data_IF_633250239910
#
_entry.id   IF_633250239910
#
_cell.length_a   1.000
_cell.length_b   1.000
_cell.length_c   1.000
_cell.angle_alpha   90.00
_cell.angle_beta   90.00
_cell.angle_gamma   90.00
#
_symmetry.space_group_name_H-M   'P 1'
#
loop_
_entity.id
_entity.type
_entity.pdbx_description
1 polymer ?
#
# COMPACT_ATOMS: atom_id res chain seq x y z
N UNK A 1 5.86 7.21 -16.14
CA UNK A 1 6.41 5.77 -16.39
C UNK A 1 5.46 5.12 -15.19
N UNK A 2 5.61 3.82 -15.15
CA UNK A 2 5.27 2.99 -13.90
C UNK A 2 5.59 3.24 -12.57
N UNK A 3 6.55 3.58 -12.68
CA UNK A 3 7.52 4.20 -11.24
C UNK A 3 6.65 5.39 -10.76
N UNK A 4 6.64 6.35 -11.14
CA UNK A 4 5.89 7.27 -10.97
C UNK A 4 4.36 7.69 -11.16
N UNK A 5 3.49 6.81 -11.76
CA UNK A 5 2.63 5.73 -11.40
C UNK A 5 2.59 4.93 -9.63
N UNK A 6 3.21 4.81 -9.79
CA UNK A 6 2.79 3.97 -7.98
C UNK A 6 2.88 5.05 -6.89
N UNK A 7 4.15 5.86 -7.21
CA UNK A 7 3.88 7.06 -5.98
C UNK A 7 2.93 7.80 -6.10
N UNK A 8 1.93 8.12 -7.32
CA UNK A 8 1.00 9.39 -7.29
C UNK A 8 -0.32 8.13 -6.95
N UNK A 9 -0.90 7.00 -7.22
CA UNK A 9 -1.51 6.34 -6.55
C UNK A 9 -1.43 6.19 -5.09
N UNK A 10 -0.27 5.97 -4.97
CA UNK A 10 -0.40 5.06 -2.84
C UNK A 10 -0.17 7.18 -2.08
N UNK A 11 0.10 8.13 -3.03
CA UNK A 11 0.02 9.45 -1.96
C UNK A 11 -1.41 9.92 -1.65
N UNK A 12 -2.49 9.47 -3.04
CA UNK A 12 -3.55 9.56 -2.78
C UNK A 12 -4.68 8.36 -2.32
N UNK A 13 -3.88 7.56 -2.03
CA UNK A 13 -4.45 6.36 -1.68
C UNK A 13 -5.56 6.59 -0.48
N UNK A 14 -6.77 5.95 -0.51
CA UNK A 14 -7.18 5.96 1.21
C UNK A 14 -6.94 4.57 1.86
N UNK A 15 -6.28 4.79 2.39
CA UNK A 15 -5.87 3.60 3.67
C UNK A 15 -6.81 2.56 4.37
N UNK A 16 -7.86 3.01 4.37
CA UNK A 16 -9.10 2.34 4.94
C UNK A 16 -9.43 1.01 4.31
N UNK A 17 -8.94 1.26 2.76
CA UNK A 17 -9.47 0.59 1.38
C UNK A 17 -8.20 -0.17 1.32
N UNK A 18 -8.43 -1.76 1.04
CA UNK A 18 -7.76 -2.51 1.03
C UNK A 18 -7.05 -2.79 -0.51
N UNK A 19 -5.61 -2.60 -0.29
CA UNK A 19 -4.59 -3.15 -1.94
C UNK A 19 -5.61 -4.37 -2.21
N UNK A 20 -6.23 -5.16 -3.32
CA UNK A 20 -6.80 -6.11 -3.57
C UNK A 20 -6.18 -6.43 -5.01
N UNK A 21 -5.93 -7.07 -5.86
CA UNK A 21 -4.93 -7.89 -6.87
C UNK A 21 -6.31 -8.82 -7.85
N UNK A 22 -6.94 -9.17 -6.67
CA UNK A 22 -8.45 -10.15 -7.05
C UNK A 22 -9.40 -9.88 -6.72
N UNK A 23 -10.75 -10.53 -6.43
CA UNK A 23 -11.82 -10.52 -5.69
C UNK A 23 -11.07 -11.47 -4.52
N UNK A 24 -11.85 -11.12 -3.20
CA UNK A 24 -11.56 -12.19 -2.23
C UNK A 24 -12.49 -13.37 -2.46
N UNK A 25 -12.44 -14.79 -2.85
CA UNK A 25 -13.25 -15.83 -3.30
C UNK A 25 -13.17 -16.61 -1.92
N UNK A 26 -14.55 -16.52 -1.42
CA UNK A 26 -14.79 -17.88 0.12
C UNK A 26 -14.95 -19.16 -0.96
N UNK A 27 -13.90 -19.93 -0.26
CA UNK A 27 -14.16 -21.41 -0.36
C UNK A 27 -14.52 -22.10 1.05
N UNK A 28 -14.85 -23.44 0.64
CA UNK A 28 -16.13 -24.31 1.72
C UNK A 28 -14.87 -24.94 2.78
N UNK A 29 -13.51 -24.91 2.68
CA UNK A 29 -12.50 -25.07 3.60
C UNK A 29 -12.57 -24.84 4.94
N UNK A 30 -13.34 -24.03 4.97
CA UNK A 30 -13.03 -22.71 6.44
C UNK A 30 -11.85 -22.61 7.24
N UNK A 31 -10.84 -22.10 6.12
CA UNK A 31 -10.06 -21.08 6.93
C UNK A 31 -9.88 -19.83 6.70
N UNK A 32 -9.78 -19.09 7.43
CA UNK A 32 -10.02 -17.90 7.94
C UNK A 32 -9.73 -16.66 6.89
N UNK A 33 -10.82 -16.03 6.14
CA UNK A 33 -9.77 -15.07 5.38
C UNK A 33 -10.23 -13.63 5.73
N UNK A 34 -9.51 -13.06 5.47
CA UNK A 34 -9.53 -11.45 5.84
C UNK A 34 -10.66 -11.10 4.99
N UNK A 35 -11.72 -10.67 6.12
CA UNK A 35 -12.60 -9.45 5.86
C UNK A 35 -13.29 -9.11 6.93
N UNK A 36 -13.07 -7.09 7.25
CA UNK A 36 -13.68 -6.66 7.76
C UNK A 36 -14.90 -6.50 8.44
N UNK A 37 -15.76 -6.78 7.48
CA UNK A 37 -18.01 -7.19 7.29
C UNK A 37 -17.98 -8.60 8.65
N UNK A 38 -16.64 -9.48 8.70
CA UNK A 38 -17.09 -10.41 9.38
C UNK A 38 -16.22 -10.73 10.65
N UNK A 39 -15.00 -10.31 10.39
CA UNK A 39 -14.10 -10.16 11.58
C UNK A 39 -13.86 -8.34 11.89
N UNK A 40 -14.31 -7.78 13.33
CA UNK A 40 -13.81 -7.20 13.69
C UNK A 40 -12.37 -6.90 13.82
N UNK A 41 -11.73 -7.69 14.16
CA UNK A 41 -10.24 -7.40 14.29
C UNK A 41 -9.53 -6.62 12.91
N UNK A 42 -10.33 -7.41 11.67
CA UNK A 42 -9.47 -6.72 10.43
C UNK A 42 -9.80 -5.79 10.30
N UNK A 43 -11.16 -4.76 10.85
CA UNK A 43 -11.43 -3.50 10.52
C UNK A 43 -10.22 -2.29 10.93
N UNK A 44 -9.50 -2.74 12.15
CA UNK A 44 -8.36 -1.67 12.97
C UNK A 44 -7.01 -2.23 12.02
N UNK A 45 -7.13 -2.64 10.79
CA UNK A 45 -5.84 -2.70 9.87
C UNK A 45 -6.06 -1.22 8.92
N UNK A 46 -3.90 -0.95 9.48
CA UNK A 46 -3.85 0.60 9.35
C UNK A 46 -3.98 1.06 7.65
N UNK A 47 -3.10 -0.29 6.73
CA UNK A 47 -2.94 -0.38 5.42
C UNK A 47 -2.89 -2.14 5.08
N UNK A 48 -4.11 -2.32 4.86
CA UNK A 48 -4.41 -3.33 4.20
C UNK A 48 -3.80 -3.90 2.93
N UNK A 49 -2.93 -4.91 2.70
CA UNK A 49 -2.42 -5.20 1.13
C UNK A 49 -3.04 -6.72 1.41
N UNK A 50 -3.85 -6.85 0.67
CA UNK A 50 -4.58 -8.75 0.56
C UNK A 50 -3.61 -9.75 -0.34
N UNK A 51 -3.54 -10.94 0.16
CA UNK A 51 -2.56 -11.33 -1.13
C UNK A 51 -3.78 -12.41 -1.52
N UNK A 52 -3.51 -12.55 -2.76
CA UNK A 52 -4.28 -12.55 -3.62
C UNK A 52 -4.87 -14.21 -3.62
N UNK A 53 -4.74 -15.04 -3.16
CA UNK A 53 -4.65 -16.63 -2.91
C UNK A 53 -5.00 -17.09 -1.77
N UNK A 54 -6.29 -18.17 -2.34
CA UNK A 54 -6.55 -18.19 -1.04
C UNK A 54 -5.68 -19.16 -0.09
N UNK A 55 -6.18 -19.17 1.53
CA UNK A 55 -6.81 -17.81 2.53
C UNK A 55 -6.24 -16.53 2.00
N UNK A 56 -6.98 -15.81 1.72
CA UNK A 56 -6.82 -14.47 1.51
C UNK A 56 -6.28 -13.56 2.72
N UNK A 57 -4.81 -12.91 2.90
CA UNK A 57 -4.57 -12.11 4.27
C UNK A 57 -4.40 -11.23 4.48
N UNK A 58 -4.32 -10.67 5.09
CA UNK A 58 -3.61 -9.37 5.26
C UNK A 58 -2.09 -9.29 5.31
N UNK A 59 -0.77 -9.14 4.69
CA UNK A 59 0.33 -8.94 4.44
C UNK A 59 1.00 -8.09 5.09
N UNK A 60 0.36 -6.84 5.60
CA UNK A 60 1.05 -5.54 6.36
C UNK A 60 0.18 -5.54 7.39
N UNK A 61 -0.38 -6.67 8.23
CA UNK A 61 -1.02 -6.33 9.78
C UNK A 61 -0.10 -5.59 10.77
N UNK A 62 1.03 -5.84 10.57
CA UNK A 62 1.89 -5.18 11.50
C UNK A 62 2.02 -3.59 11.13
N UNK A 63 1.28 -3.27 10.24
CA UNK A 63 1.22 -1.57 10.29
C UNK A 63 0.68 -1.19 11.23
N UNK A 64 1.83 -0.53 11.60
CA UNK A 64 1.25 0.32 12.84
C UNK A 64 1.02 2.02 12.34
N UNK A 65 0.17 3.21 12.83
CA UNK A 65 -0.35 4.37 13.08
C UNK A 65 1.01 5.22 12.40
N UNK A 66 2.14 5.11 13.14
CA UNK A 66 3.29 5.85 13.07
C UNK A 66 4.35 5.33 11.78
N UNK A 67 3.91 3.92 11.41
CA UNK A 67 4.80 3.08 10.23
C UNK A 67 4.33 3.84 9.27
N UNK A 68 2.72 3.92 9.21
CA UNK A 68 2.01 4.54 8.59
C UNK A 68 2.58 6.06 7.79
N UNK A 69 2.36 6.65 8.91
CA UNK A 69 2.82 8.22 8.81
C UNK A 69 3.74 8.12 7.38
N UNK A 70 5.29 7.68 8.22
CA UNK A 70 6.38 7.47 7.99
C UNK A 70 5.97 7.02 5.92
N UNK A 71 5.52 6.36 5.84
CA UNK A 71 4.90 6.04 4.67
C UNK A 71 4.37 6.15 3.99
N UNK A 72 3.56 7.16 4.11
CA UNK A 72 2.75 8.24 3.58
C UNK A 72 3.36 9.59 3.32
N UNK A 73 4.63 10.05 4.02
CA UNK A 73 5.36 11.24 3.90
C UNK A 73 6.55 10.59 2.67
N UNK A 74 6.66 9.39 2.60
CA UNK A 74 7.99 8.67 2.04
C UNK A 74 7.15 8.78 0.33
N UNK A 75 5.53 8.55 0.46
CA UNK A 75 5.37 8.22 -1.35
C UNK A 75 5.17 9.65 -1.79
N UNK A 76 4.55 10.95 -0.69
CA UNK A 76 4.57 12.15 -1.13
C UNK A 76 6.10 12.59 -1.66
N UNK A 77 7.45 12.08 -0.68
CA UNK A 77 8.46 12.85 -1.40
C UNK A 77 8.90 12.12 -2.83
N UNK A 78 8.40 10.66 -2.84
CA UNK A 78 9.03 9.80 -4.09
C UNK A 78 8.13 10.50 -5.04
N UNK A 79 6.78 10.80 -4.99
CA UNK A 79 5.86 11.63 -6.23
C UNK A 79 6.44 12.89 -6.40
N UNK A 80 7.07 14.01 -5.36
CA UNK A 80 7.43 14.74 -6.12
C UNK A 80 9.07 14.50 -6.85
N UNK A 81 9.84 13.41 -5.95
CA UNK A 81 10.73 13.38 -6.98
C UNK A 81 10.66 12.89 -8.25
N UNK A 82 9.13 12.18 -8.87
CA UNK A 82 9.50 11.62 -10.05
C UNK A 82 8.57 12.66 -10.96
N UNK A 83 7.93 13.60 -10.75
CA UNK A 83 7.15 14.69 -11.26
C UNK A 83 8.48 15.50 -11.44
N UNK A 84 9.50 15.93 -11.00
CA UNK A 84 10.87 16.41 -11.07
C UNK A 84 11.79 15.74 -12.25
N UNK A 85 11.50 14.19 -12.38
CA UNK A 85 12.30 13.53 -13.47
C UNK A 85 11.17 13.51 -14.75
N UNK A 86 10.43 13.33 -14.54
CA UNK A 86 9.71 13.47 -15.52
C UNK A 86 9.44 15.14 -16.54
N UNK A 87 9.32 16.48 -15.88
CA UNK A 87 10.05 17.69 -16.16
C UNK A 87 11.27 17.40 -16.82
N UNK A 88 12.36 16.52 -16.34
CA UNK A 88 13.67 16.31 -16.46
C UNK A 88 14.66 17.76 -15.94
N UNK A 89 13.90 17.86 -14.86
CA UNK A 89 14.33 19.11 -13.59
C UNK A 89 15.74 17.78 -12.77
N UNK A 90 15.16 16.43 -12.46
CA UNK A 90 16.18 15.73 -11.56
C UNK A 90 16.47 14.45 -12.30
N UNK A 91 17.45 13.11 -11.97
CA UNK A 91 17.40 12.28 -12.41
C UNK A 91 17.32 10.86 -11.33
N UNK A 92 17.20 9.94 -12.06
CA UNK A 92 16.76 8.55 -11.67
C UNK A 92 17.35 8.44 -9.74
N UNK A 93 19.13 8.92 -9.61
CA UNK A 93 19.93 8.62 -8.65
C UNK A 93 18.66 9.28 -7.73
N UNK A 94 18.35 10.28 -7.52
CA UNK A 94 18.07 11.48 -6.64
C UNK A 94 16.36 10.58 -6.14
N UNK A 95 15.86 9.51 -6.76
CA UNK A 95 14.59 8.90 -5.94
C UNK A 95 15.56 7.66 -4.75
N UNK A 96 16.98 7.46 -5.06
CA UNK A 96 17.36 6.45 -4.11
C UNK A 96 18.19 6.78 -3.56
N UNK A 97 18.36 8.49 -3.14
CA UNK A 97 19.28 9.02 -1.83
C UNK A 97 19.06 8.66 -0.47
N UNK A 98 20.16 8.15 0.21
CA UNK A 98 19.49 7.90 1.64
C UNK A 98 18.93 8.74 2.32
N UNK A 99 17.89 8.05 3.08
CA UNK A 99 17.58 9.10 4.13
C UNK A 99 18.27 9.48 5.09
N UNK A 100 18.58 10.76 5.31
CA UNK A 100 19.34 11.27 6.14
C UNK A 100 18.68 11.40 7.79
#
# INVERSE_FOLDING_TARGET
MLVSRFFRVYTQWRWLNPVMLCSIEEDELGFPVWDPRKNPCDWFHHMPIITPAYPCMNSSYNVSISTLCVMIEQFQYGNKICEEIELNKAQWDALFEPFL
#
